data_IF_478848264662
#
_entry.id   IF_478848264662
#
_cell.length_a   1.000
_cell.length_b   1.000
_cell.length_c   1.000
_cell.angle_alpha   90.00
_cell.angle_beta   90.00
_cell.angle_gamma   90.00
#
_symmetry.space_group_name_H-M   'P 1'
#
loop_
_entity.id
_entity.type
_entity.pdbx_description
1 polymer ?
#
# COMPACT_ATOMS: atom_id res chain seq x y z
N UNK A 1 20.25 -21.15 7.81
CA UNK A 1 20.39 -21.06 6.30
C UNK A 1 20.15 -19.36 5.88
N UNK A 2 20.30 -18.64 5.25
CA UNK A 2 20.30 -17.20 4.77
C UNK A 2 18.66 -17.39 4.07
N UNK A 3 18.08 -16.83 4.80
CA UNK A 3 16.60 -15.77 3.93
C UNK A 3 16.72 -15.94 2.48
N UNK A 4 18.03 -15.49 1.92
CA UNK A 4 18.07 -14.95 0.31
C UNK A 4 18.93 -16.77 -0.11
N UNK A 5 19.22 -17.66 0.46
CA UNK A 5 19.74 -18.77 0.05
C UNK A 5 18.63 -19.52 -0.01
N UNK A 6 17.99 -19.36 0.73
CA UNK A 6 16.14 -20.28 0.98
C UNK A 6 15.66 -19.85 -0.59
N UNK A 7 15.05 -18.79 -0.59
CA UNK A 7 14.47 -18.22 -1.83
C UNK A 7 15.01 -18.13 -2.73
N UNK A 8 16.18 -18.56 -3.09
CA UNK A 8 17.39 -18.48 -4.63
C UNK A 8 16.80 -19.88 -4.55
N UNK A 9 17.39 -21.03 -3.61
CA UNK A 9 17.05 -22.30 -3.85
C UNK A 9 15.47 -22.42 -4.40
N UNK A 10 14.73 -21.81 -4.13
CA UNK A 10 12.80 -21.86 -4.17
C UNK A 10 12.90 -21.42 -5.74
N UNK A 11 13.64 -20.56 -6.26
CA UNK A 11 13.60 -20.00 -7.11
C UNK A 11 13.88 -20.97 -8.22
N UNK A 12 14.82 -21.37 -8.45
CA UNK A 12 16.12 -22.41 -9.07
C UNK A 12 15.40 -23.50 -9.50
N UNK A 13 14.66 -24.29 -7.88
CA UNK A 13 14.10 -25.78 -8.44
C UNK A 13 12.61 -25.35 -9.05
N UNK A 14 11.62 -24.40 -8.53
CA UNK A 14 10.45 -24.06 -9.75
C UNK A 14 10.47 -23.85 -10.57
N UNK A 15 11.22 -22.79 -11.24
CA UNK A 15 12.01 -21.86 -12.22
C UNK A 15 12.89 -21.90 -12.95
N UNK A 16 13.53 -22.54 -13.25
CA UNK A 16 15.19 -22.85 -13.93
C UNK A 16 14.69 -22.28 -15.05
N UNK A 17 14.02 -22.06 -15.71
CA UNK A 17 14.05 -21.12 -16.78
C UNK A 17 13.62 -19.53 -16.84
N UNK A 18 13.73 -19.58 -15.36
CA UNK A 18 13.81 -17.61 -15.00
C UNK A 18 14.95 -16.87 -15.44
N UNK A 19 14.38 -15.84 -16.03
CA UNK A 19 15.44 -14.70 -16.59
C UNK A 19 15.77 -14.03 -15.82
N UNK A 20 14.49 -13.66 -14.41
CA UNK A 20 15.25 -12.90 -13.23
C UNK A 20 14.38 -13.54 -11.78
N UNK A 21 15.00 -13.24 -10.58
CA UNK A 21 13.87 -13.21 -9.58
C UNK A 21 14.11 -12.41 -8.41
N UNK A 22 13.46 -11.83 -7.55
CA UNK A 22 13.48 -11.18 -6.59
C UNK A 22 13.12 -11.51 -5.17
N UNK A 23 13.38 -11.16 -4.41
CA UNK A 23 12.94 -11.46 -3.09
C UNK A 23 12.45 -9.82 -2.41
N UNK A 24 11.21 -9.45 -2.25
CA UNK A 24 10.62 -8.40 -1.57
C UNK A 24 10.07 -8.76 0.21
N UNK A 25 9.60 -7.92 0.40
CA UNK A 25 8.37 -8.01 1.55
C UNK A 25 9.59 -7.70 3.19
N UNK A 26 9.02 -8.21 4.05
CA UNK A 26 9.10 -7.68 5.66
C UNK A 26 10.25 -8.60 5.68
N UNK A 27 10.72 -9.79 4.76
CA UNK A 27 11.66 -10.97 5.47
C UNK A 27 13.18 -10.17 5.21
N UNK A 28 13.21 -8.57 4.48
CA UNK A 28 14.42 -8.29 4.01
C UNK A 28 14.88 -6.80 5.16
N UNK A 29 13.76 -7.14 5.72
CA UNK A 29 13.66 -5.33 6.68
C UNK A 29 13.88 -5.78 8.17
N UNK A 30 14.37 -5.19 8.98
CA UNK A 30 14.29 -4.91 10.70
C UNK A 30 13.22 -5.28 11.16
N UNK A 31 12.24 -4.97 10.79
CA UNK A 31 10.79 -5.30 10.75
C UNK A 31 10.47 -7.01 10.54
N UNK A 32 11.04 -7.85 10.05
CA UNK A 32 10.78 -9.37 9.95
C UNK A 32 10.25 -9.75 11.24
N UNK A 33 9.55 -10.92 10.94
CA UNK A 33 9.14 -11.81 11.80
C UNK A 33 8.87 -13.00 11.79
N UNK A 34 8.56 -13.91 13.07
CA UNK A 34 8.98 -15.25 12.64
C UNK A 34 7.27 -15.77 11.47
N UNK A 35 6.20 -14.95 11.27
CA UNK A 35 5.29 -14.90 10.07
C UNK A 35 5.43 -14.16 8.88
N UNK A 36 7.04 -13.64 9.13
CA UNK A 36 6.72 -12.88 7.43
C UNK A 36 7.34 -14.60 6.32
N UNK A 37 6.32 -14.16 5.29
CA UNK A 37 6.48 -15.15 4.06
C UNK A 37 7.75 -14.28 2.98
N UNK A 38 8.07 -15.38 2.34
CA UNK A 38 8.40 -14.96 0.94
C UNK A 38 7.82 -13.94 0.04
N UNK A 39 7.95 -13.29 -0.10
CA UNK A 39 7.47 -12.36 -0.87
C UNK A 39 7.91 -12.25 -2.74
N UNK A 40 7.85 -13.50 -3.26
CA UNK A 40 8.89 -13.54 -4.61
C UNK A 40 8.61 -13.32 -5.59
N UNK A 41 8.71 -12.45 -6.74
CA UNK A 41 9.21 -12.15 -8.05
C UNK A 41 9.66 -12.85 -9.15
N UNK A 42 8.83 -13.73 -9.92
CA UNK A 42 10.09 -14.83 -11.05
C UNK A 42 9.69 -13.91 -12.47
N UNK A 43 10.72 -13.89 -12.99
CA UNK A 43 10.36 -12.95 -14.48
C UNK A 43 10.44 -14.34 -15.26
N UNK A 44 9.75 -14.71 -16.32
CA UNK A 44 9.92 -15.45 -17.01
C UNK A 44 9.47 -14.88 -18.78
N UNK A 45 10.14 -15.38 -20.08
CA UNK A 45 10.20 -14.91 -21.43
C UNK A 45 8.64 -14.96 -22.03
N UNK A 46 7.98 -16.09 -21.02
CA UNK A 46 5.93 -16.34 -21.59
C UNK A 46 5.71 -17.06 -20.90
N UNK A 47 4.90 -17.82 -21.58
CA UNK A 47 4.15 -19.00 -20.25
C UNK A 47 4.61 -19.82 -19.24
N UNK A 48 4.16 -20.17 -18.21
CA UNK A 48 2.73 -20.17 -17.83
C UNK A 48 2.60 -18.47 -17.42
N UNK A 49 3.35 -17.63 -17.35
CA UNK A 49 2.98 -16.36 -16.86
C UNK A 49 2.32 -15.68 -17.60
N UNK A 50 1.24 -14.71 -16.63
CA UNK A 50 1.38 -14.31 -15.85
C UNK A 50 0.30 -15.25 -14.75
N UNK A 51 1.23 -15.34 -13.76
CA UNK A 51 0.33 -15.99 -12.16
C UNK A 51 0.64 -15.49 -11.10
N UNK A 52 -0.23 -15.58 -10.19
CA UNK A 52 -0.20 -15.49 -8.68
C UNK A 52 -0.13 -17.08 -7.82
N UNK A 53 0.73 -17.33 -7.12
CA UNK A 53 0.77 -18.51 -6.06
C UNK A 53 1.18 -18.94 -4.63
N UNK A 54 0.37 -18.85 -3.75
CA UNK A 54 0.42 -19.07 -2.26
C UNK A 54 0.70 -20.64 -1.85
N UNK A 55 1.93 -20.79 -1.63
CA UNK A 55 2.54 -21.68 -1.23
C UNK A 55 3.59 -22.20 0.01
N UNK A 56 3.65 -23.37 0.17
CA UNK A 56 4.74 -23.56 1.28
C UNK A 56 6.00 -24.45 0.85
N UNK A 57 7.31 -23.83 0.89
CA UNK A 57 8.25 -24.11 0.24
C UNK A 57 9.40 -24.40 1.42
N UNK A 58 9.54 -25.51 2.12
CA UNK A 58 9.83 -25.96 3.61
C UNK A 58 8.73 -25.55 4.20
N UNK A 59 9.45 -25.01 5.26
CA UNK A 59 8.74 -24.30 6.42
C UNK A 59 8.06 -22.56 6.05
N UNK A 60 8.74 -22.29 4.82
CA UNK A 60 8.55 -20.95 4.95
C UNK A 60 7.22 -21.12 3.52
N UNK A 61 6.19 -19.75 4.31
CA UNK A 61 5.42 -19.38 3.37
C UNK A 61 5.73 -18.47 2.50
N UNK A 62 5.48 -18.96 1.20
CA UNK A 62 5.39 -18.59 0.17
C UNK A 62 4.35 -17.92 -0.55
N UNK A 63 4.76 -16.31 -1.32
CA UNK A 63 3.96 -15.59 -2.06
C UNK A 63 4.57 -15.37 -3.23
N UNK A 64 3.86 -16.27 -4.18
CA UNK A 64 4.98 -16.39 -5.55
C UNK A 64 4.04 -15.08 -6.79
N UNK A 65 4.93 -14.27 -7.05
CA UNK A 65 4.27 -13.28 -8.26
C UNK A 65 5.02 -13.62 -9.32
N UNK A 66 4.26 -14.60 -10.62
CA UNK A 66 5.27 -14.79 -11.86
C UNK A 66 4.59 -13.70 -12.91
N UNK A 67 5.86 -12.94 -13.72
CA UNK A 67 5.13 -12.34 -15.27
C UNK A 67 6.28 -12.38 -16.04
N UNK A 68 6.01 -11.90 -16.99
CA UNK A 68 6.50 -11.70 -17.99
C UNK A 68 6.97 -10.01 -17.76
N UNK A 69 7.89 -9.38 -18.57
CA UNK A 69 8.18 -8.09 -18.41
C UNK A 69 7.14 -7.18 -19.05
N UNK A 70 6.13 -7.58 -20.15
CA UNK A 70 4.94 -7.07 -20.49
C UNK A 70 4.05 -7.28 -19.32
N UNK A 71 3.80 -8.10 -18.94
CA UNK A 71 2.51 -8.53 -17.92
C UNK A 71 3.02 -7.58 -16.35
N UNK A 72 4.04 -7.51 -15.86
CA UNK A 72 4.60 -6.75 -15.01
C UNK A 72 4.39 -5.22 -15.31
N UNK A 73 4.47 -4.72 -16.50
CA UNK A 73 4.22 -3.40 -16.78
C UNK A 73 2.76 -3.14 -17.03
N UNK A 74 2.03 -4.22 -17.13
CA UNK A 74 0.60 -4.50 -17.37
C UNK A 74 -0.47 -4.07 -15.95
N UNK A 75 0.48 -4.89 -15.16
CA UNK A 75 0.30 -4.71 -13.82
C UNK A 75 0.18 -3.35 -13.23
N UNK A 76 2.03 -2.36 -12.91
CA UNK A 76 2.37 -1.73 -12.07
C UNK A 76 1.49 -0.66 -12.45
N UNK A 77 1.21 -0.16 -13.78
CA UNK A 77 0.94 1.01 -14.45
C UNK A 77 -0.62 1.29 -13.38
N UNK A 78 -1.71 0.43 -13.95
CA UNK A 78 -2.58 0.77 -13.08
C UNK A 78 -2.48 1.10 -11.37
N UNK A 79 -1.35 0.04 -10.46
CA UNK A 79 -1.49 0.12 -9.43
C UNK A 79 -0.76 1.51 -9.23
N UNK A 80 -0.02 1.93 -10.07
CA UNK A 80 0.81 3.44 -9.85
C UNK A 80 -0.24 4.74 -9.99
N UNK A 81 -1.23 4.30 -10.70
CA UNK A 81 -2.13 5.51 -11.00
C UNK A 81 -3.19 5.47 -9.72
N UNK A 82 -3.33 3.85 -8.88
CA UNK A 82 -3.84 3.68 -7.86
C UNK A 82 -3.34 4.35 -6.84
N UNK A 83 -1.59 4.74 -6.60
CA UNK A 83 -0.92 5.12 -5.39
C UNK A 83 -0.44 3.63 -4.41
N UNK A 84 -0.83 2.63 -5.08
CA UNK A 84 -0.66 1.37 -4.29
C UNK A 84 0.05 0.16 -5.27
N UNK A 85 1.48 -0.18 -5.37
CA UNK A 85 2.09 -0.54 -6.14
C UNK A 85 2.74 -1.82 -5.57
N UNK A 86 2.59 -2.93 -4.56
CA UNK A 86 3.18 -3.90 -3.97
C UNK A 86 4.44 -4.26 -5.24
N UNK A 87 4.01 -4.51 -6.22
CA UNK A 87 4.61 -5.48 -6.90
C UNK A 87 6.06 -4.34 -7.63
N UNK A 88 5.70 -2.86 -7.99
CA UNK A 88 6.75 -1.81 -7.94
C UNK A 88 7.83 -1.71 -6.74
N UNK A 89 7.43 -2.39 -5.73
CA UNK A 89 8.18 -2.28 -4.79
C UNK A 89 8.97 -3.11 -4.53
N UNK A 90 8.44 -4.46 -4.81
CA UNK A 90 9.20 -5.75 -4.51
C UNK A 90 10.49 -5.74 -5.57
N UNK A 91 10.39 -4.82 -6.55
CA UNK A 91 11.75 -5.12 -7.68
C UNK A 91 12.40 -4.03 -7.42
N UNK A 92 11.47 -2.50 -6.75
CA UNK A 92 11.98 -1.79 -6.59
C UNK A 92 13.67 -1.73 -4.95
N UNK A 93 12.93 -2.43 -3.68
CA UNK A 93 13.54 -2.47 -3.26
C UNK A 93 13.95 -3.69 -2.46
N UNK A 94 13.36 -4.77 -3.40
CA UNK A 94 13.72 -6.24 -3.31
C UNK A 94 15.02 -6.51 -3.81
N UNK A 95 15.56 -7.63 -2.67
CA UNK A 95 16.79 -8.58 -3.27
C UNK A 95 17.14 -9.51 -4.65
N UNK A 96 17.97 -8.51 -5.59
CA UNK A 96 17.70 -9.37 -6.92
C UNK A 96 18.47 -11.15 -6.30
N UNK A 97 17.63 -12.15 -6.71
CA UNK A 97 18.28 -13.57 -6.62
C UNK A 97 18.98 -13.95 -7.50
N UNK A 98 18.16 -13.95 -8.95
CA UNK A 98 18.95 -14.48 -10.25
C UNK A 98 18.46 -13.39 -11.11
N UNK A 99 19.53 -13.18 -11.91
CA UNK A 99 19.63 -12.69 -13.02
C UNK A 99 20.48 -13.29 -14.22
N UNK A 100 19.49 -14.03 -15.25
CA UNK A 100 20.25 -14.90 -16.42
C UNK A 100 20.99 -14.29 -17.62
N UNK A 101 20.15 -13.23 -17.81
CA UNK A 101 20.60 -12.19 -19.16
C UNK A 101 20.24 -10.55 -18.58
N UNK A 102 20.58 -9.95 -17.82
CA UNK A 102 20.30 -8.90 -17.13
C UNK A 102 18.99 -8.39 -17.04
N UNK A 103 18.26 -8.96 -17.65
CA UNK A 103 16.86 -8.56 -16.81
C UNK A 103 16.54 -7.88 -15.94
N UNK A 104 16.96 -8.64 -14.93
CA UNK A 104 16.68 -8.42 -13.12
C UNK A 104 17.46 -7.32 -12.73
N UNK A 105 18.80 -6.67 -13.29
CA UNK A 105 19.38 -5.40 -12.76
C UNK A 105 18.66 -4.22 -13.94
N UNK A 106 18.01 -4.73 -15.21
CA UNK A 106 17.11 -3.77 -15.63
C UNK A 106 15.86 -3.22 -15.00
N UNK A 107 15.03 -4.38 -15.03
CA UNK A 107 13.91 -3.98 -14.05
C UNK A 107 13.84 -3.84 -12.69
N UNK A 108 14.87 -3.81 -11.60
CA UNK A 108 15.41 -3.81 -10.79
C UNK A 108 15.28 -1.61 -10.81
N UNK A 109 16.08 -1.63 -12.26
CA UNK A 109 16.54 -0.20 -12.02
C UNK A 109 15.58 1.04 -12.31
N UNK A 110 14.93 -0.10 -13.36
CA UNK A 110 12.98 0.85 -13.70
C UNK A 110 12.57 1.16 -13.21
N UNK A 111 12.45 0.12 -11.85
CA UNK A 111 10.85 -0.15 -10.65
C UNK A 111 11.60 0.94 -9.68
N UNK A 112 12.93 1.04 -9.18
CA UNK A 112 13.24 2.29 -8.61
C UNK A 112 13.26 3.66 -9.55
N UNK A 113 13.27 4.35 -10.52
CA UNK A 113 13.29 5.22 -11.08
C UNK A 113 11.34 5.58 -11.45
N UNK A 114 10.45 4.50 -11.39
CA UNK A 114 8.87 4.43 -11.30
C UNK A 114 8.47 5.22 -9.97
N UNK A 115 9.25 4.54 -9.16
CA UNK A 115 9.15 4.30 -7.22
C UNK A 115 8.91 5.87 -7.16
N UNK A 116 10.77 6.35 -7.59
CA UNK A 116 10.85 7.58 -7.41
C UNK A 116 10.31 8.68 -8.04
N UNK A 117 9.58 8.60 -9.22
CA UNK A 117 8.77 9.61 -9.97
C UNK A 117 7.90 9.61 -9.38
N UNK A 118 7.14 8.65 -8.47
CA UNK A 118 5.59 8.77 -7.80
C UNK A 118 4.31 8.56 -8.20
N UNK A 119 3.47 8.30 -7.82
CA UNK A 119 1.98 8.40 -8.68
C UNK A 119 1.32 9.70 -9.73
N UNK A 120 0.69 9.91 -10.79
CA UNK A 120 0.44 11.13 -10.88
C UNK A 120 -0.35 11.69 -9.90
N UNK A 121 -0.04 13.65 -10.20
CA UNK A 121 -0.73 14.37 -9.25
C UNK A 121 -2.28 14.02 -8.85
N UNK A 122 -2.37 14.39 -7.79
CA UNK A 122 -3.95 13.63 -6.85
C UNK A 122 -5.20 15.11 -7.80
N UNK A 123 -6.41 14.64 -8.76
CA UNK A 123 -7.00 15.18 -9.39
C UNK A 123 -7.69 16.31 -8.13
N UNK A 124 -7.88 17.44 -8.12
CA UNK A 124 -9.30 18.56 -7.54
C UNK A 124 -10.46 17.48 -6.97
N UNK A 125 -11.07 16.78 -7.60
CA UNK A 125 -12.07 16.16 -7.61
C UNK A 125 -11.95 15.03 -6.88
N UNK A 126 -10.79 14.16 -6.90
CA UNK A 126 -10.41 12.99 -5.78
C UNK A 126 -9.99 13.42 -4.75
N UNK A 127 -9.36 14.52 -4.46
CA UNK A 127 -9.06 15.33 -3.14
C UNK A 127 -10.59 16.40 -2.18
N UNK A 128 -11.32 16.46 -3.31
CA UNK A 128 -12.46 16.80 -3.01
C UNK A 128 -13.47 15.53 -2.22
N UNK A 129 -13.43 14.63 -3.02
CA UNK A 129 -14.15 13.44 -2.63
C UNK A 129 -13.83 12.66 -1.50
N UNK A 130 -12.50 12.77 -1.26
CA UNK A 130 -11.39 12.25 0.31
C UNK A 130 -12.00 13.03 1.45
N UNK A 131 -11.85 14.45 1.07
CA UNK A 131 -12.33 15.44 2.15
C UNK A 131 -13.28 15.23 2.86
N UNK A 132 -14.65 15.23 1.70
CA UNK A 132 -16.48 14.73 1.86
C UNK A 132 -16.13 13.35 2.86
N UNK A 133 -15.99 12.37 2.27
CA UNK A 133 -15.98 11.52 2.68
C UNK A 133 -15.53 11.62 4.09
N UNK A 134 -14.18 11.92 4.21
CA UNK A 134 -13.91 12.12 5.98
C UNK A 134 -14.67 13.05 6.51
N UNK A 135 -15.49 14.20 6.54
CA UNK A 135 -16.24 15.14 6.61
C UNK A 135 -17.21 14.32 7.29
N UNK A 136 -17.72 13.77 6.50
CA UNK A 136 -19.44 13.16 6.45
C UNK A 136 -19.27 11.71 8.21
N UNK A 137 -17.70 11.02 7.96
CA UNK A 137 -17.43 10.71 8.95
C UNK A 137 -17.04 10.74 10.41
N UNK A 138 -16.53 11.76 9.96
CA UNK A 138 -16.43 13.24 11.33
C UNK A 138 -17.84 13.20 12.16
N UNK A 139 -18.56 13.72 11.06
CA UNK A 139 -19.57 13.89 11.65
C UNK A 139 -20.39 12.88 12.68
N UNK A 140 -20.44 11.71 11.41
CA UNK A 140 -20.92 10.25 12.23
C UNK A 140 -20.33 9.67 13.40
N UNK A 141 -19.07 10.09 13.09
CA UNK A 141 -18.05 9.58 15.11
C UNK A 141 -18.96 10.89 16.03
N UNK A 142 -18.82 12.02 15.46
CA UNK A 142 -20.12 12.74 17.04
C UNK A 142 -21.32 12.16 17.81
N UNK A 143 -21.71 11.60 16.24
CA UNK A 143 -22.90 10.94 16.84
C UNK A 143 -23.19 9.59 17.50
N UNK A 144 -22.32 8.87 16.74
CA UNK A 144 -22.14 7.25 17.71
C UNK A 144 -22.09 7.02 19.32
N UNK A 145 -23.14 6.56 19.20
CA UNK A 145 -23.56 5.98 20.94
C UNK A 145 -23.12 4.81 21.13
N UNK A 146 -23.33 3.56 20.18
CA UNK A 146 -22.90 2.19 20.50
C UNK A 146 -21.40 1.93 20.30
N UNK A 147 -21.40 1.16 21.21
CA UNK A 147 -19.40 0.64 20.71
C UNK A 147 -19.02 -0.32 20.23
N UNK A 148 -19.40 -0.74 19.72
CA UNK A 148 -19.87 -2.33 18.51
C UNK A 148 -19.25 -0.86 17.04
N UNK A 149 -20.47 -0.21 17.10
CA UNK A 149 -20.42 1.09 15.96
C UNK A 149 -18.82 1.77 16.35
N UNK A 150 -18.75 2.17 17.11
CA UNK A 150 -17.42 3.08 17.31
C UNK A 150 -16.28 2.45 17.02
N UNK A 151 -16.10 1.21 16.99
CA UNK A 151 -15.04 0.10 16.76
C UNK A 151 -14.77 0.82 15.15
N UNK A 152 -15.95 0.38 14.46
CA UNK A 152 -15.70 0.62 13.11
C UNK A 152 -15.75 2.03 12.46
N UNK A 153 -16.41 2.92 13.04
CA UNK A 153 -15.89 4.43 13.04
C UNK A 153 -14.39 4.57 12.92
N UNK A 154 -14.03 4.76 14.20
CA UNK A 154 -12.48 4.79 14.89
C UNK A 154 -11.91 4.64 13.50
N UNK A 155 -11.53 3.00 13.38
CA UNK A 155 -11.06 2.34 12.47
C UNK A 155 -11.04 2.81 11.29
N UNK A 156 -12.07 3.58 10.53
CA UNK A 156 -12.21 4.30 8.98
C UNK A 156 -11.37 5.16 9.34
N UNK A 157 -11.85 6.39 10.67
CA UNK A 157 -11.30 7.63 10.87
C UNK A 157 -9.63 7.26 10.06
N UNK A 158 -9.27 6.59 11.32
CA UNK A 158 -7.61 6.49 11.02
C UNK A 158 -7.27 5.96 9.89
N UNK A 159 -8.08 5.08 9.54
CA UNK A 159 -7.33 5.02 7.95
C UNK A 159 -7.92 6.36 6.97
N UNK A 160 -8.43 6.97 6.83
CA UNK A 160 -8.98 7.92 5.71
C UNK A 160 -8.52 9.01 5.94
N UNK A 161 -7.53 9.39 7.52
CA UNK A 161 -6.97 10.43 7.99
C UNK A 161 -5.39 9.86 7.62
N UNK A 162 -5.22 9.09 7.81
CA UNK A 162 -3.63 8.71 6.88
C UNK A 162 -3.83 8.55 5.52
N UNK A 163 -4.58 7.92 4.76
CA UNK A 163 -5.05 8.36 3.22
C UNK A 163 -4.66 9.63 2.84
N UNK A 164 -5.42 10.70 3.57
CA UNK A 164 -6.13 12.26 2.83
C UNK A 164 -4.61 12.69 3.54
N UNK A 165 -3.99 12.76 4.46
CA UNK A 165 -2.23 13.11 4.42
C UNK A 165 -1.40 12.42 3.47
N UNK A 166 -1.72 11.59 3.34
CA UNK A 166 -0.93 11.38 2.35
C UNK A 166 -1.08 11.76 0.41
N UNK A 167 -2.39 11.47 -0.11
CA UNK A 167 -2.67 12.01 -0.73
C UNK A 167 -2.47 14.17 -0.79
N UNK A 168 -2.40 14.60 -0.15
CA UNK A 168 -1.74 16.00 0.27
C UNK A 168 -0.44 16.34 0.19
N UNK A 169 -0.21 15.17 0.41
CA UNK A 169 1.73 15.23 0.48
C UNK A 169 2.02 14.52 -1.50
N UNK A 170 0.76 14.25 -2.18
CA UNK A 170 1.25 13.71 -3.55
C UNK A 170 2.00 11.83 -3.59
N UNK A 171 1.92 11.39 -2.21
CA UNK A 171 2.80 10.28 -2.31
C UNK A 171 2.16 9.19 -2.44
N UNK A 172 2.92 7.76 -2.04
CA UNK A 172 2.26 6.76 -2.53
C UNK A 172 0.85 6.71 -1.06
N UNK A 173 0.07 5.57 -1.07
CA UNK A 173 -0.88 4.80 -0.18
C UNK A 173 -0.03 4.01 0.06
N UNK A 174 -0.66 3.68 1.25
CA UNK A 174 -0.32 2.58 1.98
C UNK A 174 -1.72 1.58 2.52
N UNK A 175 -1.48 0.51 2.79
CA UNK A 175 -2.69 -0.57 2.86
C UNK A 175 -1.96 -1.02 4.67
N UNK A 176 -3.08 -1.21 5.42
CA UNK A 176 -2.38 -2.07 7.11
C UNK A 176 -1.36 -1.47 7.43
N UNK A 177 -0.16 -2.13 7.88
CA UNK A 177 0.63 -1.85 8.24
C UNK A 177 1.79 -0.55 7.83
N UNK A 178 1.86 -0.94 6.31
CA UNK A 178 2.07 0.37 5.09
C UNK A 178 1.38 1.92 5.48
N UNK A 179 0.42 1.59 5.86
CA UNK A 179 -0.39 3.11 6.00
C UNK A 179 0.91 4.16 6.78
N UNK A 180 1.13 3.19 8.30
CA UNK A 180 1.89 4.34 8.73
C UNK A 180 3.05 4.32 8.72
N UNK A 181 3.60 3.53 7.73
CA UNK A 181 5.21 3.26 7.23
C UNK A 181 5.11 4.40 6.14
N UNK A 182 4.38 4.83 5.65
CA UNK A 182 4.36 5.45 4.73
C UNK A 182 4.07 7.02 4.79
N UNK A 183 3.34 7.61 5.88
CA UNK A 183 3.15 8.45 6.69
C UNK A 183 4.58 9.21 7.28
N UNK A 184 5.27 8.26 7.88
CA UNK A 184 6.51 8.58 8.39
C UNK A 184 7.11 9.49 7.91
N UNK A 185 7.56 9.63 6.87
CA UNK A 185 8.57 10.35 6.00
C UNK A 185 8.01 11.63 5.48
N UNK A 186 6.43 12.01 5.85
CA UNK A 186 5.44 13.00 5.29
C UNK A 186 5.18 13.50 6.12
N UNK A 187 4.64 13.03 7.17
CA UNK A 187 3.58 13.40 8.22
C UNK A 187 4.24 12.44 9.35
N UNK A 188 5.76 13.24 9.77
CA UNK A 188 6.20 12.43 11.40
C UNK A 188 5.36 12.53 12.43
N UNK A 189 5.32 11.70 13.20
CA UNK A 189 4.48 11.16 14.26
C UNK A 189 2.92 11.21 14.14
N UNK A 190 2.47 11.50 12.94
CA UNK A 190 1.08 11.73 12.80
C UNK A 190 0.62 10.34 12.88
N UNK A 191 1.15 9.23 12.17
CA UNK A 191 0.89 7.83 12.66
C UNK A 191 0.71 7.16 14.16
N UNK A 192 1.25 7.55 15.02
CA UNK A 192 1.41 7.46 16.47
C UNK A 192 0.47 8.52 16.99
N UNK A 193 0.49 9.69 17.01
CA UNK A 193 -0.74 10.42 17.52
C UNK A 193 -2.40 9.68 16.79
N UNK A 194 -2.33 9.10 15.82
CA UNK A 194 -3.41 8.44 15.27
C UNK A 194 -3.88 7.14 16.24
N UNK A 195 -2.78 6.40 17.16
CA UNK A 195 -2.99 5.66 17.33
C UNK A 195 -3.16 5.40 18.81
N UNK A 196 -2.70 6.73 19.17
CA UNK A 196 -3.06 7.31 20.69
C UNK A 196 -4.34 7.84 20.47
N UNK A 197 -4.78 8.85 19.79
CA UNK A 197 -6.38 9.37 19.83
C UNK A 197 -7.24 8.32 19.50
N UNK A 198 -7.25 7.44 18.58
CA UNK A 198 -7.78 5.99 18.30
C UNK A 198 -7.90 5.17 19.35
N UNK A 199 -7.25 4.71 20.24
CA UNK A 199 -7.44 3.87 21.38
C UNK A 199 -8.06 5.15 22.89
N UNK A 200 -7.83 6.06 22.68
CA UNK A 200 -8.67 7.42 23.40
C UNK A 200 -10.18 7.28 23.06
N UNK A 201 -10.09 7.24 21.77
CA UNK A 201 -11.98 7.24 21.15
C UNK A 201 -12.58 5.70 21.96
N UNK A 202 -11.74 4.67 21.33
CA UNK A 202 -12.37 3.53 22.29
C UNK A 202 -12.81 3.61 23.09
N UNK A 203 -11.84 4.24 24.15
CA UNK A 203 -12.56 4.40 25.54
C UNK A 203 -13.21 5.03 25.94
N UNK A 204 -14.32 6.16 25.11
CA UNK A 204 -15.19 6.75 25.41
C UNK A 204 -14.09 8.18 25.24
N UNK A 205 -13.26 8.88 24.80
CA UNK A 205 -12.67 9.79 24.87
C UNK A 205 -12.38 10.46 23.54
N UNK A 206 -13.57 11.03 23.04
CA UNK A 206 -13.29 11.32 21.26
C UNK A 206 -12.74 12.27 21.03
N UNK A 207 -12.29 13.38 21.93
CA UNK A 207 -12.02 14.90 21.28
C UNK A 207 -11.01 14.72 20.90
N UNK A 208 -9.92 13.78 21.30
CA UNK A 208 -8.41 13.38 20.47
C UNK A 208 -8.20 13.24 19.63
N UNK A 209 -9.31 12.72 18.76
CA UNK A 209 -9.23 11.98 17.56
C UNK A 209 -10.33 13.28 16.54
N UNK A 210 -10.99 13.52 17.34
CA UNK A 210 -11.82 14.61 16.24
C UNK A 210 -11.07 15.84 16.09
N UNK A 211 -10.00 16.45 17.11
CA UNK A 211 -9.08 17.65 16.44
C UNK A 211 -7.90 17.52 15.74
N UNK A 212 -7.70 16.02 15.63
CA UNK A 212 -6.93 15.36 15.32
C UNK A 212 -6.94 15.00 13.28
N UNK A 213 -8.46 14.54 13.42
CA UNK A 213 -8.80 14.35 12.08
C UNK A 213 -9.48 16.08 10.91
N UNK A 214 -9.47 17.04 11.95
CA UNK A 214 -9.35 18.15 11.84
C UNK A 214 -8.67 18.53 11.30
N UNK A 215 -7.54 18.51 11.71
CA UNK A 215 -6.29 19.02 11.95
C UNK A 215 -5.94 18.85 10.15
N UNK A 216 -6.33 16.94 10.05
CA UNK A 216 -5.52 16.71 8.67
C UNK A 216 -6.45 17.48 7.45
N UNK A 217 -7.59 17.31 7.73
CA UNK A 217 -8.70 18.16 7.02
C UNK A 217 -8.72 19.69 6.57
N UNK A 218 -8.10 20.69 7.88
CA UNK A 218 -7.66 21.64 7.59
C UNK A 218 -6.78 21.68 6.28
N UNK A 219 -5.32 21.02 6.72
CA UNK A 219 -4.16 21.16 6.21
C UNK A 219 -4.33 20.58 4.48
N UNK A 220 -5.50 19.61 4.30
CA UNK A 220 -6.18 19.24 2.78
C UNK A 220 -7.10 20.61 2.77
N UNK A 221 -7.06 21.43 3.21
CA UNK A 221 -8.53 22.71 2.69
C UNK A 221 -9.46 22.75 3.15
N UNK A 222 -9.75 22.11 4.36
CA UNK A 222 -10.83 22.07 5.50
C UNK A 222 -11.98 21.04 5.15
N UNK A 223 -13.13 20.94 5.86
CA UNK A 223 -13.90 20.46 5.56
C UNK A 223 -14.76 20.34 4.39
N UNK A 224 -15.44 19.53 3.72
CA UNK A 224 -16.49 19.66 2.50
C UNK A 224 -17.83 19.29 2.92
N UNK A 225 -18.82 19.93 2.74
CA UNK A 225 -20.38 19.29 2.84
C UNK A 225 -21.31 20.21 2.08
N UNK A 226 -21.17 21.08 2.50
CA UNK A 226 -22.16 22.28 1.44
C UNK A 226 -21.56 22.41 0.27
N UNK A 227 -22.37 22.54 -0.99
CA UNK A 227 -22.23 22.48 -2.23
C UNK A 227 -21.35 20.63 -2.86
N UNK A 228 -20.83 20.15 -2.26
CA UNK A 228 -20.99 18.77 -2.60
C UNK A 228 -21.59 18.33 -3.69
N UNK A 229 -21.06 18.01 -5.09
CA UNK A 229 -21.87 17.06 -5.83
C UNK A 229 -20.97 16.14 -6.63
N UNK A 230 -21.69 14.89 -6.85
CA UNK A 230 -21.27 14.27 -8.34
C UNK A 230 -22.35 13.92 -8.92
N UNK A 231 -21.73 13.55 -9.97
CA UNK A 231 -22.62 12.73 -11.14
C UNK A 231 -22.70 11.38 -11.09
N UNK A 232 -24.13 10.53 -10.78
CA UNK A 232 -24.27 9.29 -10.81
C UNK A 232 -23.83 8.58 -11.89
N UNK A 233 -23.68 7.32 -12.28
CA UNK A 233 -23.03 6.54 -13.59
C UNK A 233 -24.00 6.49 -14.53
N UNK A 234 -23.49 7.64 -15.56
CA UNK A 234 -24.43 7.93 -17.20
C UNK A 234 -24.43 5.69 -17.24
N UNK A 235 -25.47 5.15 -17.81
CA UNK A 235 -25.44 4.31 -18.66
C UNK A 235 -24.76 4.59 -20.08
N UNK A 236 -23.80 4.51 -20.07
CA UNK A 236 -23.43 4.24 -21.88
C UNK A 236 -24.51 2.83 -22.48
N UNK A 237 -25.40 3.52 -23.35
CA UNK A 237 -26.40 2.60 -24.28
C UNK A 237 -25.32 2.11 -25.65
#
# INVERSE_FOLDING_TARGET
MDVLEVARAFVLERHPDARAAFLGGSVLTSRRTARSDLDVVVLLDGPPAPYRESLRYRDWPVELFVHTEDTWHSFVTPEIAQRKSPLLWMCADGALLLDADGTGARMAERAKRLAAAGPPPVTGAALEDARYALTDLLDDFGAVTEAGERLFVVAELVRRTGELALLTHGTWLGGGKWLARRLEPVAPDLAARLDEAAQAALRGAPEGLTALVTEVLDAAGGPVWEGYRRSGPRRMD
#
